data_IF_026662353467
#
_entry.id   IF_026662353467
#
_cell.length_a   1.000
_cell.length_b   1.000
_cell.length_c   1.000
_cell.angle_alpha   90.00
_cell.angle_beta   90.00
_cell.angle_gamma   90.00
#
_symmetry.space_group_name_H-M   'P 1'
#
loop_
_entity.id
_entity.type
_entity.pdbx_description
1 polymer ?
#
# COMPACT_ATOMS: atom_id res chain seq x y z
N UNK A 1 5.91 -24.22 7.25
CA UNK A 1 5.87 -24.63 5.86
C UNK A 1 5.60 -23.40 4.65
N UNK A 2 6.68 -23.86 3.76
CA UNK A 2 7.41 -22.92 2.72
C UNK A 2 5.78 -22.63 1.81
N UNK A 3 5.44 -20.89 2.17
CA UNK A 3 4.40 -20.58 0.94
C UNK A 3 4.92 -19.92 -0.24
N UNK A 4 4.59 -20.37 -1.59
CA UNK A 4 5.38 -20.05 -2.64
C UNK A 4 5.20 -18.55 -3.55
N UNK A 5 6.23 -18.33 -3.77
CA UNK A 5 6.26 -17.16 -5.17
C UNK A 5 5.27 -15.83 -5.23
N UNK A 6 5.93 -14.70 -5.07
CA UNK A 6 5.83 -14.25 -6.39
C UNK A 6 7.35 -13.21 -6.86
N UNK A 7 7.35 -13.87 -8.07
CA UNK A 7 8.96 -12.90 -8.28
C UNK A 7 8.48 -11.93 -9.35
N UNK A 8 8.27 -10.39 -9.07
CA UNK A 8 8.92 -9.08 -9.65
C UNK A 8 9.36 -8.10 -8.98
N UNK A 9 10.77 -7.68 -9.11
CA UNK A 9 11.21 -6.31 -9.07
C UNK A 9 11.52 -6.32 -7.47
N UNK A 10 12.59 -5.96 -7.01
CA UNK A 10 13.42 -5.92 -5.72
C UNK A 10 13.77 -6.49 -4.63
N UNK A 11 15.43 -6.62 -4.68
CA UNK A 11 16.00 -7.18 -3.42
C UNK A 11 15.34 -6.53 -2.15
N UNK A 12 14.45 -7.28 -1.41
CA UNK A 12 14.07 -6.89 -0.22
C UNK A 12 15.08 -7.08 0.66
N UNK A 13 15.58 -5.90 0.65
CA UNK A 13 17.08 -6.05 1.74
C UNK A 13 16.28 -5.74 3.06
N UNK A 14 16.21 -6.93 4.17
CA UNK A 14 15.90 -7.34 5.19
C UNK A 14 17.00 -6.46 6.40
N UNK A 15 16.21 -6.00 7.34
CA UNK A 15 17.01 -5.37 8.64
C UNK A 15 17.20 -6.74 9.48
N UNK A 16 18.76 -6.37 9.84
CA UNK A 16 19.06 -7.65 10.38
C UNK A 16 19.01 -7.61 12.14
N UNK A 17 18.39 -8.40 12.93
CA UNK A 17 18.31 -8.65 13.90
C UNK A 17 19.72 -8.15 14.93
N UNK A 18 20.32 -7.95 15.57
CA UNK A 18 21.35 -8.03 16.79
C UNK A 18 21.20 -9.73 17.42
N UNK A 19 20.80 -10.52 17.16
CA UNK A 19 20.57 -12.08 16.99
C UNK A 19 20.93 -12.60 15.86
N UNK A 20 21.02 -12.47 14.75
CA UNK A 20 21.60 -13.01 13.55
C UNK A 20 23.24 -12.84 13.48
N UNK A 21 23.38 -12.78 14.20
CA UNK A 21 25.08 -12.13 14.46
C UNK A 21 26.43 -13.28 15.05
N UNK A 22 25.32 -14.14 15.97
CA UNK A 22 26.02 -15.10 16.22
C UNK A 22 26.03 -16.43 16.14
N UNK A 23 25.86 -16.48 15.07
CA UNK A 23 25.55 -18.39 14.78
C UNK A 23 26.78 -18.09 13.08
N UNK A 24 27.32 -17.50 12.57
CA UNK A 24 28.05 -17.58 11.17
C UNK A 24 29.02 -16.84 10.49
N UNK A 25 29.73 -16.12 12.16
CA UNK A 25 31.15 -15.58 11.83
C UNK A 25 32.51 -16.60 11.29
N UNK A 26 32.70 -18.03 11.44
CA UNK A 26 33.42 -18.45 10.50
C UNK A 26 33.21 -19.65 9.95
N UNK A 27 33.40 -19.45 8.61
CA UNK A 27 33.74 -20.32 7.42
C UNK A 27 32.84 -20.05 6.16
N UNK A 28 33.63 -19.59 5.17
CA UNK A 28 33.31 -20.23 3.81
C UNK A 28 32.78 -19.01 3.00
N UNK A 29 33.28 -17.79 2.47
CA UNK A 29 33.18 -17.65 1.04
C UNK A 29 32.32 -18.44 0.46
N UNK A 30 30.91 -17.55 -0.23
CA UNK A 30 30.35 -17.79 -1.46
C UNK A 30 28.58 -16.62 -0.57
N UNK A 31 28.34 -15.75 -1.92
CA UNK A 31 26.87 -15.76 -1.85
C UNK A 31 25.97 -14.10 -1.11
N UNK A 32 25.62 -13.38 -1.85
CA UNK A 32 24.33 -12.46 -1.38
C UNK A 32 24.01 -12.51 0.06
N UNK A 33 23.78 -11.69 0.46
CA UNK A 33 22.69 -10.61 1.23
C UNK A 33 23.65 -9.63 1.80
N UNK A 34 23.36 -8.62 1.20
CA UNK A 34 23.85 -7.18 1.73
C UNK A 34 22.72 -7.08 3.20
N UNK A 35 23.44 -6.71 4.25
CA UNK A 35 23.20 -6.11 5.78
C UNK A 35 23.48 -4.61 5.62
N UNK A 36 22.91 -3.71 5.90
CA UNK A 36 23.60 -2.27 6.20
C UNK A 36 23.66 -2.08 7.72
N UNK A 37 24.78 -2.28 7.95
CA UNK A 37 24.95 -2.21 9.80
C UNK A 37 24.91 -0.63 10.55
N UNK A 38 24.78 0.55 9.00
CA UNK A 38 24.35 1.50 9.96
C UNK A 38 23.34 2.63 9.22
N UNK A 39 21.99 1.24 9.06
CA UNK A 39 21.18 1.78 8.69
C UNK A 39 19.94 2.40 9.85
N UNK A 40 19.70 3.62 8.66
CA UNK A 40 18.25 4.45 10.14
C UNK A 40 16.79 4.02 9.98
N UNK A 41 16.55 3.83 10.44
CA UNK A 41 14.90 3.07 10.90
C UNK A 41 14.08 4.50 10.87
N UNK A 42 13.98 4.80 9.01
CA UNK A 42 12.79 5.67 9.23
C UNK A 42 11.04 5.43 9.33
N UNK A 43 10.91 4.55 9.35
CA UNK A 43 9.54 4.16 10.00
C UNK A 43 9.36 4.41 11.44
N UNK A 44 10.49 5.01 12.71
CA UNK A 44 10.22 5.70 13.64
C UNK A 44 9.30 6.84 13.51
N UNK A 45 9.79 7.96 12.82
CA UNK A 45 8.71 9.22 12.78
C UNK A 45 7.29 9.12 12.11
N UNK A 46 6.76 7.51 11.85
CA UNK A 46 5.22 7.46 11.92
C UNK A 46 5.08 8.06 9.92
N UNK A 47 5.89 7.84 8.98
CA UNK A 47 5.77 8.95 7.77
C UNK A 47 4.29 8.73 7.10
N UNK A 48 3.74 7.36 7.33
CA UNK A 48 2.85 6.93 6.74
C UNK A 48 0.95 7.05 7.51
N UNK A 49 0.29 8.24 6.61
CA UNK A 49 -0.65 8.59 7.17
C UNK A 49 -1.63 7.27 7.57
N UNK A 50 -2.38 6.52 6.20
CA UNK A 50 -3.14 5.67 5.83
C UNK A 50 -2.20 4.88 5.52
N UNK A 51 -1.24 3.63 6.16
CA UNK A 51 -0.46 2.95 5.58
C UNK A 51 0.18 1.95 6.82
N UNK A 52 0.83 0.88 6.18
CA UNK A 52 1.97 0.38 6.51
C UNK A 52 3.28 0.55 6.19
N UNK A 53 4.20 1.34 7.13
CA UNK A 53 5.56 1.65 6.94
C UNK A 53 6.36 0.56 6.85
N UNK A 54 7.11 0.25 6.05
CA UNK A 54 8.49 -0.68 5.63
C UNK A 54 9.40 0.46 5.71
N UNK A 55 10.47 -0.11 6.59
CA UNK A 55 12.25 0.51 6.79
C UNK A 55 12.70 -0.12 5.57
N UNK A 56 14.01 0.31 4.62
CA UNK A 56 14.61 -0.01 3.25
C UNK A 56 15.38 0.64 3.60
N UNK A 57 16.50 -0.02 2.99
CA UNK A 57 18.36 0.85 3.26
C UNK A 57 18.09 2.20 3.00
N UNK A 58 18.40 2.73 4.00
CA UNK A 58 18.33 4.57 3.68
C UNK A 58 17.22 4.89 3.71
N UNK A 59 15.91 4.50 2.93
CA UNK A 59 14.63 5.07 2.92
C UNK A 59 13.37 3.75 3.16
N UNK A 60 12.21 5.03 3.61
CA UNK A 60 11.10 4.03 4.07
C UNK A 60 10.29 3.66 2.71
N UNK A 61 9.44 2.36 2.83
CA UNK A 61 8.14 2.39 1.83
C UNK A 61 6.35 2.59 2.54
N UNK A 62 5.94 3.14 2.11
CA UNK A 62 4.75 3.16 2.71
C UNK A 62 3.54 1.81 1.90
N UNK A 63 2.79 1.20 2.69
CA UNK A 63 1.57 0.26 1.89
C UNK A 63 1.04 0.96 2.07
N UNK A 64 -0.54 1.60 1.54
CA UNK A 64 -1.35 2.30 1.91
C UNK A 64 -2.64 1.45 1.98
N UNK A 65 -3.31 1.65 2.95
CA UNK A 65 -4.53 1.03 3.28
C UNK A 65 -5.59 1.10 1.58
N UNK A 66 -6.30 0.06 1.80
CA UNK A 66 -7.15 0.44 0.40
C UNK A 66 -8.23 1.91 0.35
N UNK A 67 -8.54 2.40 -0.61
CA UNK A 67 -8.87 4.06 -0.52
C UNK A 67 -7.66 5.22 -0.93
N UNK A 68 -6.83 5.17 -0.09
CA UNK A 68 -5.67 5.98 0.00
C UNK A 68 -3.97 5.36 -1.15
N UNK A 69 -3.92 7.02 -1.43
CA UNK A 69 -2.61 6.45 -2.45
C UNK A 69 -1.53 7.92 -2.23
N UNK A 70 -0.57 8.32 -2.81
CA UNK A 70 0.41 9.18 -2.76
C UNK A 70 2.08 8.36 -1.43
N UNK A 71 2.51 9.17 -1.47
CA UNK A 71 4.11 8.69 -0.92
C UNK A 71 3.54 8.29 0.69
N UNK A 72 3.26 9.04 1.20
CA UNK A 72 2.59 8.74 2.39
C UNK A 72 1.46 8.44 2.99
N UNK A 73 0.78 7.74 1.74
CA UNK A 73 -0.99 7.39 2.06
C UNK A 73 -1.41 8.52 2.26
N UNK A 74 -1.12 9.90 1.82
CA UNK A 74 -1.46 11.14 2.64
C UNK A 74 -3.17 11.24 1.85
N UNK A 75 -3.26 10.68 0.44
CA UNK A 75 -4.48 11.34 -0.30
C UNK A 75 -5.43 10.10 -0.10
N UNK A 76 -6.61 10.69 -0.13
CA UNK A 76 -8.01 9.98 -0.66
C UNK A 76 -7.94 9.80 -1.65
N UNK A 77 -8.20 8.18 -2.48
CA UNK A 77 -8.82 7.90 -3.92
C UNK A 77 -9.57 8.97 -4.11
N UNK A 78 -9.79 9.44 -4.91
CA UNK A 78 -11.24 10.04 -5.90
C UNK A 78 -12.12 9.09 -6.22
N UNK A 79 -13.30 8.21 -5.85
CA UNK A 79 -13.91 7.22 -6.93
C UNK A 79 -15.32 7.84 -7.90
N UNK A 80 -15.02 8.64 -7.65
CA UNK A 80 -15.97 9.69 -8.07
C UNK A 80 -15.16 9.98 -9.34
N UNK A 81 -14.02 10.27 -9.67
CA UNK A 81 -13.29 10.71 -10.98
C UNK A 81 -13.46 9.93 -12.22
N UNK A 82 -14.23 8.91 -12.18
CA UNK A 82 -14.20 7.87 -13.08
C UNK A 82 -15.84 8.21 -13.86
N UNK A 83 -16.33 9.07 -12.84
CA UNK A 83 -18.07 9.43 -13.03
C UNK A 83 -18.62 8.19 -13.32
N UNK A 84 -18.81 7.35 -12.19
CA UNK A 84 -19.32 5.99 -11.99
C UNK A 84 -20.98 6.20 -12.21
N UNK A 85 -21.65 7.58 -12.14
CA UNK A 85 -23.16 7.67 -11.23
C UNK A 85 -23.94 7.99 -12.81
N UNK A 86 -24.74 7.37 -13.52
CA UNK A 86 -25.34 7.60 -14.84
C UNK A 86 -26.18 8.22 -14.78
N UNK A 87 -26.93 8.60 -13.64
CA UNK A 87 -28.14 9.54 -13.48
C UNK A 87 -28.35 10.21 -12.32
N UNK A 88 -26.88 10.67 -12.12
CA UNK A 88 -27.20 10.74 -10.17
C UNK A 88 -25.37 11.64 -9.75
N UNK A 89 -26.02 12.36 -8.62
CA UNK A 89 -24.58 12.52 -8.06
C UNK A 89 -23.59 11.70 -7.78
N UNK A 90 -22.69 11.67 -7.90
CA UNK A 90 -21.70 10.82 -6.91
C UNK A 90 -20.97 11.64 -5.71
N UNK A 91 -20.97 10.83 -4.57
CA UNK A 91 -20.68 10.94 -3.56
C UNK A 91 -19.18 10.14 -3.25
N UNK A 92 -17.77 10.79 -2.85
CA UNK A 92 -16.57 9.99 -2.94
C UNK A 92 -16.34 9.78 -1.49
N UNK A 93 -16.12 8.27 -1.27
CA UNK A 93 -16.19 7.47 0.73
C UNK A 93 -14.89 7.22 0.55
N UNK A 94 -14.18 7.09 1.62
CA UNK A 94 -13.12 6.07 1.50
C UNK A 94 -13.20 4.33 1.03
N UNK A 95 -12.49 4.49 -0.44
CA UNK A 95 -12.39 3.13 -0.84
C UNK A 95 -13.79 2.45 -1.06
N UNK A 96 -14.88 3.51 -1.84
CA UNK A 96 -16.27 3.31 -2.21
C UNK A 96 -16.63 4.99 -2.88
N UNK A 97 -17.61 4.92 -3.33
CA UNK A 97 -18.41 5.46 -3.42
C UNK A 97 -20.00 5.15 -3.52
N UNK A 98 -21.06 6.51 -3.16
CA UNK A 98 -22.11 6.76 -3.37
C UNK A 98 -22.95 7.62 -4.20
N UNK A 99 -23.83 7.00 -5.37
CA UNK A 99 -24.53 7.61 -5.95
C UNK A 99 -25.77 8.08 -5.77
N UNK A 100 -25.87 9.24 -5.68
CA UNK A 100 -27.40 9.61 -5.54
C UNK A 100 -27.91 10.12 -6.87
N UNK A 101 -29.26 9.24 -6.76
CA UNK A 101 -29.89 9.15 -8.16
C UNK A 101 -31.21 10.10 -8.10
N UNK A 102 -31.11 10.97 -9.54
CA UNK A 102 -32.29 11.60 -10.20
C UNK A 102 -33.56 11.07 -10.11
N UNK A 103 -34.85 11.72 -9.65
CA UNK A 103 -36.13 11.08 -9.49
C UNK A 103 -36.12 10.18 -11.04
N UNK A 104 -37.07 9.28 -10.56
CA UNK A 104 -37.37 8.18 -11.83
C UNK A 104 -35.91 7.02 -12.10
N UNK A 105 -35.06 7.15 -11.54
CA UNK A 105 -33.71 6.56 -11.65
C UNK A 105 -33.49 5.46 -10.10
N UNK A 106 -32.84 4.34 -10.57
CA UNK A 106 -32.50 3.66 -9.45
C UNK A 106 -30.74 2.62 -9.85
N UNK A 107 -30.40 1.74 -8.96
CA UNK A 107 -29.54 0.96 -9.34
C UNK A 107 -28.35 1.88 -8.21
N UNK A 108 -27.39 0.87 -7.68
CA UNK A 108 -25.99 1.37 -7.57
C UNK A 108 -25.44 2.13 -8.38
N UNK A 109 -25.64 1.98 -9.34
CA UNK A 109 -24.85 3.37 -10.38
C UNK A 109 -26.30 4.56 -10.77
N UNK A 110 -27.48 4.16 -10.57
CA UNK A 110 -28.25 4.90 -11.23
C UNK A 110 -28.65 4.94 -12.83
N UNK A 111 -28.64 3.59 -13.22
CA UNK A 111 -28.49 3.16 -14.62
C UNK A 111 -29.95 2.59 -14.77
N UNK A 112 -30.99 2.44 -14.02
CA UNK A 112 -32.23 1.90 -14.40
C UNK A 112 -33.30 2.85 -14.18
N UNK A 113 -33.82 3.03 -15.71
CA UNK A 113 -34.82 4.22 -15.39
C UNK A 113 -36.38 3.83 -15.62
N UNK A 114 -37.58 4.49 -15.11
CA UNK A 114 -38.65 3.81 -15.19
C UNK A 114 -39.56 4.36 -15.61
N UNK A 115 -39.33 5.32 -17.22
CA UNK A 115 -40.03 6.24 -17.63
C UNK A 115 -39.42 5.95 -19.57
#
# INVERSE_FOLDING_TARGET
MLHPFDSSQGISLRRCSPLDWAERYIRRRQLFLGCNVNDVDECQSSPCIHGNCSDLVNEYSCQCFPGYEGLQCQKDVDECQSSPCIHGNCSDLVNEFKCQCFPGYEGPLCQIGYY
#
